data_IF_050177487249
#
_entry.id   IF_050177487249
#
_cell.length_a   1.000
_cell.length_b   1.000
_cell.length_c   1.000
_cell.angle_alpha   90.00
_cell.angle_beta   90.00
_cell.angle_gamma   90.00
#
_symmetry.space_group_name_H-M   'P 1'
#
loop_
_entity.id
_entity.type
_entity.pdbx_description
1 polymer ?
#
# COMPACT_ATOMS: atom_id res chain seq x y z
N UNK A 1 3.24 -10.06 8.65
CA UNK A 1 4.66 -9.95 9.26
C UNK A 1 5.04 -9.05 8.20
N UNK A 2 5.59 -7.78 8.22
CA UNK A 2 5.89 -6.95 7.26
C UNK A 2 7.55 -7.14 8.03
N UNK A 3 8.58 -7.20 7.00
CA UNK A 3 10.17 -7.10 7.30
C UNK A 3 11.02 -6.31 6.44
N UNK A 4 11.60 -5.71 6.89
CA UNK A 4 12.38 -4.26 6.61
C UNK A 4 14.28 -5.04 6.51
N UNK A 5 14.63 -5.03 5.14
CA UNK A 5 15.93 -5.52 5.43
C UNK A 5 17.19 -4.41 5.11
N UNK A 6 18.17 -3.44 5.36
CA UNK A 6 18.96 -3.14 5.17
C UNK A 6 18.51 -1.91 3.84
N UNK A 7 16.92 -1.50 4.51
CA UNK A 7 16.07 -0.94 3.15
C UNK A 7 16.73 1.07 3.12
N UNK A 8 17.64 1.51 2.39
CA UNK A 8 18.07 2.70 1.61
C UNK A 8 16.57 3.30 0.91
N UNK A 9 16.44 4.51 1.20
CA UNK A 9 15.08 5.15 0.66
C UNK A 9 15.80 6.75 0.60
N UNK A 10 15.40 7.05 -0.78
CA UNK A 10 15.91 8.65 -1.22
C UNK A 10 15.28 8.84 -2.13
N UNK A 11 15.45 9.78 -3.47
CA UNK A 11 15.41 10.65 -4.09
C UNK A 11 16.57 11.01 -5.00
N UNK A 12 16.91 10.40 -6.26
CA UNK A 12 18.25 10.84 -6.85
C UNK A 12 19.39 10.47 -6.31
N UNK A 13 20.23 11.73 -5.66
CA UNK A 13 21.46 11.63 -4.90
C UNK A 13 20.97 11.80 -3.21
N UNK A 14 19.61 12.05 -3.17
CA UNK A 14 19.62 12.49 -1.61
C UNK A 14 18.76 11.11 -0.93
N UNK A 15 19.57 10.46 0.28
CA UNK A 15 18.97 9.52 1.00
C UNK A 15 18.57 10.26 1.90
N UNK A 16 17.06 9.64 2.08
CA UNK A 16 16.17 10.01 3.40
C UNK A 16 16.11 9.16 4.69
N UNK A 17 16.31 7.68 4.05
CA UNK A 17 16.90 6.41 5.47
C UNK A 17 17.68 5.84 4.85
N UNK A 18 18.58 5.69 5.65
CA UNK A 18 19.46 4.78 4.99
C UNK A 18 19.81 3.38 5.98
N UNK A 19 19.99 1.93 5.23
CA UNK A 19 19.99 0.72 5.84
C UNK A 19 19.18 0.32 7.52
N UNK A 20 18.02 0.70 7.24
CA UNK A 20 16.92 0.55 7.78
C UNK A 20 16.46 -0.69 7.82
N UNK A 21 16.64 -1.69 8.97
CA UNK A 21 15.97 -2.83 9.54
C UNK A 21 15.40 -2.79 10.61
N UNK A 22 14.04 -3.83 10.38
CA UNK A 22 12.85 -3.32 11.01
C UNK A 22 12.00 -5.03 10.86
N UNK A 23 11.05 -5.35 11.73
CA UNK A 23 10.24 -6.77 11.89
C UNK A 23 8.81 -5.98 12.67
N UNK A 24 7.77 -5.92 11.84
CA UNK A 24 6.68 -5.53 12.04
C UNK A 24 5.83 -6.55 11.89
N UNK A 25 5.48 -6.95 13.33
CA UNK A 25 4.54 -8.07 13.81
C UNK A 25 2.85 -7.97 12.95
N UNK A 26 2.34 -9.02 12.79
CA UNK A 26 0.80 -9.10 12.96
C UNK A 26 0.28 -8.64 13.58
N UNK A 27 -1.17 -8.27 13.58
CA UNK A 27 -2.38 -7.65 14.77
C UNK A 27 -1.77 -6.77 15.63
N UNK A 28 -0.86 -5.88 15.46
CA UNK A 28 -0.46 -4.66 15.94
C UNK A 28 -1.20 -3.12 15.63
N UNK A 29 -0.86 -2.26 15.90
CA UNK A 29 -1.26 -0.91 16.21
C UNK A 29 0.54 -0.18 16.27
N UNK A 30 0.96 0.03 14.70
CA UNK A 30 2.49 0.53 14.76
C UNK A 30 2.02 2.06 14.53
N UNK A 31 3.08 2.87 15.42
CA UNK A 31 2.66 4.26 15.13
C UNK A 31 4.23 4.59 14.32
N UNK A 32 4.29 5.60 13.56
CA UNK A 32 5.76 5.94 13.02
C UNK A 32 5.79 7.38 12.90
N UNK A 33 6.62 7.93 13.98
CA UNK A 33 6.92 8.94 14.45
C UNK A 33 8.60 9.97 14.30
N UNK A 34 8.16 10.91 13.77
CA UNK A 34 9.05 11.66 12.94
C UNK A 34 8.86 13.14 12.84
N UNK A 35 9.71 14.33 12.62
CA UNK A 35 9.68 15.34 11.57
C UNK A 35 8.74 15.26 10.75
N UNK A 36 8.62 16.16 10.14
CA UNK A 36 7.97 16.54 8.66
C UNK A 36 9.40 16.26 7.90
N UNK A 37 9.26 15.74 6.71
CA UNK A 37 10.68 15.42 5.93
C UNK A 37 11.45 14.29 6.22
N UNK A 38 11.23 13.13 7.04
CA UNK A 38 12.08 12.70 7.78
C UNK A 38 11.90 11.35 6.92
N UNK A 39 11.20 11.14 6.07
CA UNK A 39 11.01 9.88 5.24
C UNK A 39 9.62 9.22 5.60
N UNK A 40 9.10 9.59 6.76
CA UNK A 40 7.96 8.55 7.15
C UNK A 40 6.86 8.14 5.65
N UNK A 41 6.37 8.87 5.01
CA UNK A 41 5.06 8.65 3.87
C UNK A 41 5.75 8.10 2.56
N UNK A 42 7.60 8.76 2.65
CA UNK A 42 8.48 7.69 1.19
C UNK A 42 8.54 6.08 2.18
N UNK A 43 8.91 6.16 3.59
CA UNK A 43 8.68 4.51 4.11
C UNK A 43 7.32 3.87 3.95
N UNK A 44 6.40 4.17 4.12
CA UNK A 44 5.13 3.96 4.13
C UNK A 44 4.50 3.60 2.72
N UNK A 45 4.76 4.40 1.29
CA UNK A 45 4.67 4.22 0.04
C UNK A 45 5.88 3.29 -0.38
N UNK A 46 7.59 2.77 0.17
CA UNK A 46 7.67 2.26 -0.14
C UNK A 46 7.50 0.40 0.39
N UNK A 47 6.98 0.19 1.38
CA UNK A 47 6.52 -0.62 1.81
C UNK A 47 5.23 -1.19 1.04
N UNK A 48 4.28 -0.28 0.70
CA UNK A 48 2.89 -0.58 -0.40
C UNK A 48 3.33 -0.69 -1.56
N UNK A 49 4.61 -0.30 -2.38
CA UNK A 49 5.51 -0.64 -3.23
C UNK A 49 4.80 0.45 -4.22
N UNK A 50 4.31 1.56 -3.65
CA UNK A 50 4.05 2.64 -4.34
C UNK A 50 5.37 3.76 -4.37
N UNK A 51 6.39 3.34 -4.19
CA UNK A 51 7.45 3.97 -4.12
C UNK A 51 8.52 3.52 -4.09
N UNK A 52 9.87 4.03 -4.50
CA UNK A 52 11.24 3.41 -4.82
C UNK A 52 11.61 3.47 -3.95
N UNK A 53 12.70 2.07 -4.32
CA UNK A 53 13.96 1.67 -3.15
C UNK A 53 15.26 1.36 -3.90
N UNK A 54 15.81 2.25 -3.18
CA UNK A 54 17.53 2.24 -3.46
C UNK A 54 18.13 1.38 -3.25
N UNK A 55 18.52 0.80 -2.15
CA UNK A 55 18.86 -0.28 -1.70
C UNK A 55 18.10 -1.12 -0.81
N UNK A 56 18.84 -2.32 -0.38
CA UNK A 56 17.55 -3.42 0.98
C UNK A 56 16.46 -4.59 0.04
N UNK A 57 15.77 -4.21 0.83
CA UNK A 57 14.80 -5.21 0.73
C UNK A 57 13.78 -5.18 1.42
N UNK A 58 12.14 -5.08 1.22
CA UNK A 58 10.79 -5.23 1.57
C UNK A 58 10.10 -6.59 1.57
N UNK A 59 9.86 -7.37 2.60
CA UNK A 59 9.12 -9.03 2.55
C UNK A 59 7.76 -8.75 3.31
N UNK A 60 7.14 -9.48 2.61
CA UNK A 60 5.68 -9.39 2.83
C UNK A 60 5.46 -11.19 3.90
N UNK A 61 5.43 -11.34 4.75
CA UNK A 61 5.16 -13.20 5.21
C UNK A 61 6.37 -13.89 4.27
N UNK A 62 7.81 -12.84 4.78
CA UNK A 62 8.87 -14.07 3.98
C UNK A 62 9.25 -13.62 2.32
N UNK A 63 8.24 -13.47 1.76
CA UNK A 63 8.30 -13.13 0.12
C UNK A 63 8.62 -11.53 -0.14
N UNK A 64 9.58 -11.26 -0.71
CA UNK A 64 9.87 -10.19 -1.04
C UNK A 64 9.05 -9.44 -2.24
N UNK A 65 8.39 -7.87 -1.87
CA UNK A 65 6.86 -7.20 -2.58
C UNK A 65 7.40 -7.17 -3.81
N UNK A 66 8.63 -7.32 -4.40
CA UNK A 66 9.12 -7.06 -5.52
C UNK A 66 8.37 -7.81 -6.40
N UNK A 67 8.51 -8.98 -6.30
CA UNK A 67 8.18 -10.39 -6.85
C UNK A 67 6.91 -10.72 -6.81
N UNK A 68 6.05 -10.11 -6.06
CA UNK A 68 4.55 -10.75 -6.07
C UNK A 68 3.79 -10.11 -7.58
N UNK A 69 3.12 -10.54 -7.92
CA UNK A 69 2.39 -9.63 -8.77
C UNK A 69 1.27 -8.73 -8.26
N UNK A 70 0.73 -7.20 -8.76
CA UNK A 70 -0.05 -6.55 -8.03
C UNK A 70 -0.88 -6.60 -7.68
N UNK A 71 -1.64 -7.55 -8.23
CA UNK A 71 -3.11 -8.03 -7.64
C UNK A 71 -3.00 -8.91 -6.31
N UNK A 72 -1.73 -9.37 -5.99
CA UNK A 72 -1.47 -10.30 -5.26
C UNK A 72 -0.90 -9.37 -3.85
N UNK A 73 -0.56 -8.70 -4.19
CA UNK A 73 0.05 -7.63 -3.02
C UNK A 73 -1.05 -6.77 -2.64
N UNK A 74 -2.23 -6.25 -3.71
CA UNK A 74 -3.76 -5.31 -3.68
C UNK A 74 -4.62 -6.15 -2.62
N UNK A 75 -4.48 -7.45 -2.31
CA UNK A 75 -5.24 -8.50 -1.84
C UNK A 75 -4.49 -8.40 -0.13
N UNK A 76 -3.33 -8.25 -0.13
CA UNK A 76 -2.58 -7.98 1.57
C UNK A 76 -2.74 -7.04 2.09
N UNK A 77 -2.33 -5.71 1.23
CA UNK A 77 -1.57 -4.14 1.69
C UNK A 77 -3.39 -3.56 1.46
N UNK A 78 -3.70 -2.65 2.01
CA UNK A 78 -4.52 -1.30 1.36
C UNK A 78 -3.35 -0.11 1.84
N UNK A 79 -3.72 1.01 1.47
CA UNK A 79 -3.15 1.93 1.78
C UNK A 79 -3.95 3.36 1.76
N UNK A 80 -3.58 4.13 2.39
CA UNK A 80 -4.49 5.19 2.56
C UNK A 80 -3.76 6.31 2.21
N UNK A 81 -4.02 7.31 1.59
CA UNK A 81 -2.96 8.51 1.13
C UNK A 81 -3.99 9.64 1.82
N UNK A 82 -2.87 10.51 1.58
CA UNK A 82 -3.69 11.85 2.12
C UNK A 82 -3.99 12.93 0.79
N UNK A 83 -3.83 12.38 -0.06
CA UNK A 83 -4.09 12.94 -1.40
C UNK A 83 -5.28 13.10 -1.59
N UNK A 84 -6.03 14.08 -2.23
CA UNK A 84 -7.61 14.36 -2.79
C UNK A 84 -8.02 13.74 -4.21
N UNK A 85 -8.98 12.72 -4.27
CA UNK A 85 -9.47 12.32 -5.19
C UNK A 85 -10.09 13.70 -6.19
N UNK A 86 -9.78 14.11 -7.61
CA UNK A 86 -9.61 15.07 -8.40
C UNK A 86 -10.66 14.89 -9.55
N UNK A 87 -11.35 13.59 -9.55
CA UNK A 87 -12.24 13.02 -10.76
C UNK A 87 -13.21 13.48 -10.88
N UNK A 88 -13.86 14.58 -11.62
CA UNK A 88 -15.07 15.23 -11.98
C UNK A 88 -16.17 13.77 -12.00
N UNK A 89 -17.54 14.16 -11.45
CA UNK A 89 -18.23 12.96 -11.67
C UNK A 89 -18.43 11.59 -11.00
N UNK A 90 -17.06 11.56 -10.28
CA UNK A 90 -17.14 10.27 -9.35
C UNK A 90 -17.55 10.22 -8.39
N UNK A 91 -18.39 9.48 -8.09
CA UNK A 91 -19.17 9.03 -6.91
C UNK A 91 -18.24 8.36 -5.88
N UNK A 92 -18.94 8.43 -4.19
CA UNK A 92 -18.38 7.52 -3.31
C UNK A 92 -17.77 6.16 -3.64
N UNK A 93 -19.52 5.58 -3.62
CA UNK A 93 -19.75 4.54 -4.50
C UNK A 93 -18.53 3.40 -5.38
N UNK A 94 -17.95 4.54 -6.72
CA UNK A 94 -16.92 3.91 -7.03
C UNK A 94 -16.17 3.42 -7.05
N UNK A 95 -15.71 4.90 -6.09
CA UNK A 95 -14.25 4.70 -5.23
C UNK A 95 -13.79 3.61 -4.88
N UNK A 96 -14.89 3.47 -3.60
CA UNK A 96 -15.14 1.88 -3.13
C UNK A 96 -14.96 1.10 -3.84
N UNK A 97 -15.31 0.93 -4.93
CA UNK A 97 -15.54 -0.35 -6.29
C UNK A 97 -14.20 -0.61 -6.70
N UNK A 98 -13.50 0.44 -6.82
CA UNK A 98 -11.93 0.37 -7.25
C UNK A 98 -11.06 -1.08 -6.40
N UNK A 99 -11.62 -0.58 -4.85
CA UNK A 99 -11.03 -1.81 -4.35
C UNK A 99 -11.38 -3.16 -4.38
N UNK A 100 -11.98 -3.51 -5.15
CA UNK A 100 -12.52 -4.71 -5.59
C UNK A 100 -11.87 -5.22 -7.39
N UNK A 101 -11.06 -4.84 -7.84
CA UNK A 101 -10.39 -4.59 -9.12
C UNK A 101 -9.42 -5.85 -9.19
N UNK A 102 -8.43 -6.36 -7.79
CA UNK A 102 -7.91 -7.53 -7.52
C UNK A 102 -8.80 -8.63 -7.80
N UNK A 103 -9.85 -8.61 -7.32
CA UNK A 103 -11.25 -9.95 -7.25
C UNK A 103 -11.67 -9.96 -8.73
N UNK A 104 -11.81 -8.75 -9.10
CA UNK A 104 -12.79 -8.97 -10.43
C UNK A 104 -11.88 -9.48 -11.80
N UNK A 105 -12.83 -10.35 -12.67
CA UNK A 105 -12.08 -10.44 -13.90
C UNK A 105 -11.19 -9.45 -14.86
N UNK A 106 -10.37 -10.15 -15.95
CA UNK A 106 -9.68 -9.19 -16.65
C UNK A 106 -10.84 -7.69 -17.60
N UNK A 107 -12.13 -8.24 -17.32
CA UNK A 107 -13.07 -6.99 -18.11
C UNK A 107 -12.84 -6.03 -16.57
N UNK A 108 -13.28 -6.21 -15.84
CA UNK A 108 -13.04 -5.41 -14.60
C UNK A 108 -14.55 -5.32 -14.01
N UNK A 109 -15.50 -6.39 -14.26
CA UNK A 109 -17.20 -6.07 -14.01
C UNK A 109 -17.16 -6.94 -12.83
N UNK A 110 -17.89 -6.06 -11.70
CA UNK A 110 -18.52 -5.91 -10.67
C UNK A 110 -19.44 -7.25 -10.50
N UNK A 111 -19.41 -8.21 -9.81
CA UNK A 111 -20.58 -9.56 -9.59
C UNK A 111 -21.64 -8.91 -8.64
N UNK A 112 -22.59 -9.77 -7.94
CA UNK A 112 -23.92 -9.38 -7.50
C UNK A 112 -23.03 -9.71 -5.93
N UNK A 113 -21.65 -10.34 -5.58
CA UNK A 113 -21.31 -10.44 -4.07
C UNK A 113 -19.92 -9.04 -4.51
N UNK A 114 -18.95 -8.75 -5.12
CA UNK A 114 -18.73 -7.30 -5.01
C UNK A 114 -19.45 -5.99 -5.06
N UNK A 115 -20.74 -6.11 -5.37
CA UNK A 115 -21.53 -5.17 -5.09
C UNK A 115 -21.93 -4.88 -3.55
N UNK A 116 -22.27 -6.29 -3.23
CA UNK A 116 -22.87 -6.18 -1.72
C UNK A 116 -21.89 -5.84 -0.79
N UNK A 117 -20.55 -6.14 -0.73
CA UNK A 117 -19.15 -5.55 -0.05
C UNK A 117 -18.87 -4.33 -0.50
N UNK A 118 -19.43 -3.98 -1.47
CA UNK A 118 -19.31 -2.23 -1.57
C UNK A 118 -20.50 -1.47 -0.91
N UNK A 119 -21.48 -2.30 -1.50
CA UNK A 119 -22.36 -1.53 0.00
C UNK A 119 -22.43 -1.59 1.59
N UNK A 120 -21.57 -2.66 1.67
CA UNK A 120 -21.62 -3.09 3.09
C UNK A 120 -20.11 -2.29 3.74
N UNK A 121 -19.17 -1.99 2.70
CA UNK A 121 -17.81 -0.97 2.75
C UNK A 121 -18.64 0.39 3.47
N UNK A 122 -19.89 0.95 2.12
CA UNK A 122 -19.76 2.62 2.50
C UNK A 122 -21.38 2.41 3.70
N UNK A 123 -21.28 1.28 4.62
CA UNK A 123 -22.64 1.82 5.47
C UNK A 123 -21.76 1.63 6.69
N UNK A 124 -20.31 1.24 6.90
CA UNK A 124 -19.91 1.91 8.08
C UNK A 124 -19.37 3.40 8.31
#
# INVERSE_FOLDING_TARGET
MIQLKDLTLGYGQRILLDCVSAKLSEGGLIALLGRNGSGKSTLLRAIARLGEIASGEVLLNGKEISRLRPEELAKIISFVTTEKIRIPNLKCQDVVALGRAPYTNWVGRLEARDREIVAQSLAL
#
